data_IF_302599551494
#
_entry.id   IF_302599551494
#
_cell.length_a   1.000
_cell.length_b   1.000
_cell.length_c   1.000
_cell.angle_alpha   90.00
_cell.angle_beta   90.00
_cell.angle_gamma   90.00
#
_symmetry.space_group_name_H-M   'P 1'
#
loop_
_entity.id
_entity.type
_entity.pdbx_description
1 polymer ?
#
# COMPACT_ATOMS: atom_id res chain seq x y z
N UNK A 1 14.42 -0.13 2.71
CA UNK A 1 13.46 -0.89 2.36
C UNK A 1 13.50 -0.96 0.47
N UNK A 2 14.21 0.21 0.05
CA UNK A 2 14.11 0.06 -1.34
C UNK A 2 15.08 -0.50 -2.36
N UNK A 3 16.06 -1.15 -1.34
CA UNK A 3 17.03 -2.72 -1.82
C UNK A 3 15.67 -3.92 -2.29
N UNK A 4 14.76 -3.85 -1.28
CA UNK A 4 14.09 -5.15 -1.15
C UNK A 4 13.43 -5.23 -2.28
N UNK A 5 12.73 -4.23 -3.05
CA UNK A 5 11.39 -3.52 -3.81
C UNK A 5 11.79 -4.19 -5.30
N UNK A 6 12.87 -3.96 -5.62
CA UNK A 6 13.20 -5.38 -6.91
C UNK A 6 13.34 -6.47 -6.90
N UNK A 7 13.26 -7.34 -5.86
CA UNK A 7 13.10 -8.76 -5.82
C UNK A 7 11.43 -8.96 -5.51
N UNK A 8 10.49 -8.03 -5.22
CA UNK A 8 9.07 -7.78 -5.25
C UNK A 8 8.31 -8.43 -6.77
N UNK A 9 7.57 -9.05 -6.75
CA UNK A 9 6.62 -8.90 -8.01
C UNK A 9 5.86 -7.67 -8.38
N UNK A 10 6.25 -7.18 -9.36
CA UNK A 10 5.50 -5.94 -9.78
C UNK A 10 4.30 -5.22 -8.50
N UNK A 11 3.48 -5.97 -8.95
CA UNK A 11 2.06 -5.99 -7.77
C UNK A 11 2.58 -5.07 -6.58
N UNK A 12 3.53 -6.08 -5.99
CA UNK A 12 3.45 -5.88 -4.58
C UNK A 12 4.50 -4.80 -4.52
N UNK A 13 5.66 -4.57 -5.29
CA UNK A 13 6.79 -3.67 -5.28
C UNK A 13 5.85 -1.99 -5.23
N UNK A 14 4.54 -2.17 -6.24
CA UNK A 14 3.88 -0.84 -6.50
C UNK A 14 3.20 -0.62 -5.40
N UNK A 15 2.75 -1.75 -4.34
CA UNK A 15 1.95 -1.74 -3.32
C UNK A 15 2.83 -0.93 -2.09
N UNK A 16 4.18 -1.26 -2.25
CA UNK A 16 5.50 -0.54 -1.09
C UNK A 16 5.49 0.53 -1.42
N UNK A 17 5.20 0.86 -2.41
CA UNK A 17 6.03 2.44 -3.18
C UNK A 17 4.48 3.29 -2.39
N UNK A 18 3.17 3.23 -3.19
CA UNK A 18 1.93 3.53 -2.44
C UNK A 18 1.57 3.79 -1.36
N UNK A 19 2.25 2.78 -0.74
CA UNK A 19 2.35 2.35 0.94
C UNK A 19 3.18 3.33 1.42
N UNK A 20 4.01 3.30 0.95
CA UNK A 20 5.02 4.62 1.43
C UNK A 20 4.87 6.15 1.29
N UNK A 21 4.61 6.38 0.25
CA UNK A 21 3.79 7.96 0.05
C UNK A 21 2.52 8.17 1.05
N UNK A 22 1.53 7.09 1.26
CA UNK A 22 0.54 7.06 1.90
C UNK A 22 0.04 6.94 3.32
N UNK A 23 1.15 6.15 3.61
CA UNK A 23 0.59 5.58 4.90
C UNK A 23 -0.85 4.57 4.67
N UNK A 24 -1.30 4.37 3.46
CA UNK A 24 -2.12 3.35 3.38
C UNK A 24 -2.23 2.06 4.17
N UNK A 25 -3.57 1.01 4.70
CA UNK A 25 -2.90 -0.49 4.82
C UNK A 25 -2.93 -0.94 3.82
N UNK A 26 -2.49 -2.06 3.30
CA UNK A 26 -2.29 -2.86 2.30
C UNK A 26 -3.69 -3.08 1.58
N UNK A 27 -4.75 -3.65 2.44
CA UNK A 27 -5.96 -3.90 2.06
C UNK A 27 -6.48 -2.66 1.00
N UNK A 28 -6.27 -1.15 1.29
CA UNK A 28 -6.71 -0.10 0.97
C UNK A 28 -6.19 0.12 -0.26
N UNK A 29 -4.78 -0.60 -0.57
CA UNK A 29 -4.35 -0.28 -1.85
C UNK A 29 -4.51 -1.29 -2.90
N UNK A 30 -4.71 -2.40 -2.15
CA UNK A 30 -5.57 -3.46 -3.43
C UNK A 30 -6.64 -3.34 -3.56
N UNK A 31 -7.66 -2.29 -2.76
CA UNK A 31 -9.24 -1.36 -3.31
C UNK A 31 -8.45 -0.79 -4.51
N UNK A 32 -7.74 -0.08 -4.33
CA UNK A 32 -7.76 0.74 -5.31
C UNK A 32 -7.01 0.48 -6.36
N UNK A 33 -5.81 -0.25 -6.51
CA UNK A 33 -5.76 -1.59 -7.65
C UNK A 33 -6.92 -1.47 -8.11
N UNK A 34 -7.74 -2.43 -7.75
CA UNK A 34 -9.04 -3.05 -8.25
C UNK A 34 -9.95 -2.16 -8.72
N UNK A 35 -9.80 -1.04 -8.54
CA UNK A 35 -10.63 0.16 -8.39
C UNK A 35 -10.06 0.63 -9.77
N UNK A 36 -8.77 1.33 -9.64
CA UNK A 36 -8.30 1.49 -11.30
C UNK A 36 -8.14 0.62 -12.40
N UNK A 37 -7.97 -0.70 -12.21
CA UNK A 37 -8.50 -1.87 -12.98
C UNK A 37 -9.90 -1.86 -13.48
N UNK A 38 -10.56 -1.67 -12.58
CA UNK A 38 -12.49 -1.87 -13.44
C UNK A 38 -12.10 -0.79 -14.13
N UNK A 39 -12.03 0.89 -13.84
CA UNK A 39 -12.02 1.84 -14.54
C UNK A 39 -11.48 1.64 -15.84
N UNK A 40 -10.14 1.45 -15.77
CA UNK A 40 -9.27 1.32 -17.41
C UNK A 40 -10.19 -0.06 -18.23
N UNK A 41 -11.07 -0.96 -17.57
CA UNK A 41 -11.86 -1.65 -18.08
C UNK A 41 -12.08 -1.58 -19.49
N UNK A 42 -11.92 -2.14 -20.46
CA UNK A 42 -11.95 -2.26 -21.98
C UNK A 42 -13.25 -2.35 -22.16
N UNK A 43 -13.67 -3.41 -21.77
CA UNK A 43 -15.27 -4.31 -21.83
C UNK A 43 -16.55 -4.13 -20.90
N UNK A 44 -17.35 -2.88 -21.77
CA UNK A 44 -18.71 -2.86 -20.52
C UNK A 44 -18.88 -3.44 -19.87
N UNK A 45 -19.84 -3.27 -19.13
CA UNK A 45 -20.55 -4.05 -17.74
C UNK A 45 -21.75 -5.13 -18.23
N UNK A 46 -21.51 -4.16 -19.25
CA UNK A 46 -23.08 -4.68 -20.35
C UNK A 46 -22.82 -6.23 -20.91
N UNK A 47 -21.79 -5.76 -20.60
CA UNK A 47 -20.87 -7.37 -21.86
C UNK A 47 -20.49 -8.27 -20.89
N UNK A 48 -20.78 -9.77 -20.93
CA UNK A 48 -20.43 -10.97 -20.17
C UNK A 48 -20.45 -11.11 -18.69
N UNK A 49 -19.79 -11.59 -17.87
CA UNK A 49 -19.04 -11.92 -16.62
C UNK A 49 -18.71 -10.02 -16.14
N UNK A 50 -20.01 -9.78 -15.06
CA UNK A 50 -19.31 -8.44 -14.21
C UNK A 50 -18.51 -8.99 -12.68
N UNK A 51 -17.97 -8.15 -12.28
CA UNK A 51 -17.32 -8.29 -11.22
C UNK A 51 -18.13 -8.59 -10.37
N UNK A 52 -17.99 -9.71 -9.43
CA UNK A 52 -19.10 -10.34 -8.68
C UNK A 52 -20.65 -10.99 -9.05
N UNK A 53 -20.76 -11.16 -10.05
CA UNK A 53 -21.64 -12.34 -10.81
C UNK A 53 -20.98 -13.62 -10.62
N UNK A 54 -19.70 -13.91 -11.05
CA UNK A 54 -19.30 -15.27 -11.02
C UNK A 54 -18.85 -15.83 -10.00
N UNK A 55 -20.33 -16.21 -9.26
CA UNK A 55 -19.60 -16.53 -7.69
C UNK A 55 -21.06 -17.71 -7.01
N UNK A 56 -20.49 -18.57 -6.62
CA UNK A 56 -21.36 -19.67 -6.32
C UNK A 56 -21.63 -19.39 -4.98
N UNK A 57 -23.04 -19.32 -5.05
CA UNK A 57 -24.05 -18.85 -4.12
C UNK A 57 -23.95 -19.52 -2.55
N UNK A 58 -23.89 -20.34 -2.38
CA UNK A 58 -22.60 -21.40 -1.34
C UNK A 58 -21.68 -21.95 -1.00
N UNK A 59 -20.26 -21.23 -0.95
CA UNK A 59 -19.04 -21.65 -1.37
C UNK A 59 -18.82 -22.28 -0.07
N UNK A 60 -18.39 -23.21 0.00
CA UNK A 60 -17.25 -24.25 0.82
C UNK A 60 -16.35 -23.38 1.49
N UNK A 61 -15.53 -22.53 0.64
CA UNK A 61 -15.10 -21.42 1.44
C UNK A 61 -14.88 -19.98 0.52
N UNK A 62 -14.93 -19.29 1.18
CA UNK A 62 -15.55 -17.95 0.60
C UNK A 62 -13.99 -17.37 -0.05
N UNK A 63 -13.84 -16.73 -0.78
CA UNK A 63 -13.04 -16.07 -1.29
C UNK A 63 -12.06 -14.98 -0.52
N UNK A 64 -11.26 -14.88 0.11
CA UNK A 64 -10.55 -14.22 0.90
C UNK A 64 -9.86 -13.01 -0.15
N UNK A 65 -8.91 -11.74 0.67
CA UNK A 65 -8.90 -11.08 0.06
C UNK A 65 -7.57 -11.26 -0.14
N UNK A 66 -7.41 -10.16 -1.33
CA UNK A 66 -5.81 -10.53 -1.79
C UNK A 66 -4.82 -10.06 -1.41
N UNK A 67 -3.60 -10.35 -0.98
CA UNK A 67 -2.34 -9.67 -0.15
C UNK A 67 -2.69 -9.42 1.07
N UNK A 68 -3.90 -10.05 1.71
CA UNK A 68 -4.00 -9.91 3.23
C UNK A 68 -2.89 -9.57 4.42
N UNK A 69 -2.59 -9.09 5.42
CA UNK A 69 -1.52 -8.54 6.19
C UNK A 69 -0.36 -9.69 6.45
N UNK A 70 -0.65 -11.13 6.66
CA UNK A 70 -0.35 -12.10 6.39
C UNK A 70 0.40 -12.80 4.89
N UNK A 71 -0.09 -13.23 4.03
CA UNK A 71 0.38 -13.35 2.87
C UNK A 71 0.94 -12.05 2.15
N UNK A 72 1.21 -10.66 2.28
CA UNK A 72 1.96 -9.38 2.06
C UNK A 72 3.12 -9.63 3.51
N UNK A 73 3.46 -9.92 4.32
CA UNK A 73 4.19 -10.09 5.25
C UNK A 73 5.38 -10.97 5.09
N UNK A 74 4.66 -12.27 4.52
CA UNK A 74 5.24 -13.45 3.96
C UNK A 74 5.53 -12.99 2.83
N UNK A 75 5.59 -12.53 1.99
CA UNK A 75 6.03 -11.72 0.58
C UNK A 75 7.16 -11.15 0.14
N UNK A 76 6.67 -10.26 1.80
CA UNK A 76 8.18 -9.11 1.73
C UNK A 76 9.68 -10.12 2.55
N UNK A 77 9.23 -10.99 3.42
CA UNK A 77 10.00 -11.81 4.41
C UNK A 77 10.69 -12.87 2.88
N UNK A 78 10.25 -13.27 2.19
CA UNK A 78 10.55 -13.84 0.64
C UNK A 78 11.59 -12.89 0.07
N UNK A 79 10.94 -11.65 0.01
CA UNK A 79 11.96 -10.19 -1.12
C UNK A 79 13.33 -10.20 -0.22
N UNK A 80 13.66 -10.10 1.15
CA UNK A 80 14.27 -9.95 1.65
C UNK A 80 15.63 -10.97 1.82
N UNK A 81 15.02 -11.95 2.13
CA UNK A 81 15.74 -13.29 1.52
C UNK A 81 16.54 -13.50 0.46
N UNK A 82 15.58 -13.59 -0.75
CA UNK A 82 16.30 -13.61 -1.94
C UNK A 82 17.89 -12.02 -2.18
N UNK A 83 16.93 -10.48 -1.55
CA UNK A 83 18.25 -10.02 -1.83
C UNK A 83 19.06 -10.14 -0.90
N UNK A 84 19.29 -10.64 0.10
CA UNK A 84 20.41 -11.13 1.13
C UNK A 84 21.10 -12.30 -0.02
N UNK A 85 20.66 -12.75 -0.17
CA UNK A 85 21.53 -14.12 -0.91
C UNK A 85 22.41 -13.53 -1.98
N UNK A 86 21.53 -12.46 -2.81
CA UNK A 86 21.74 -11.65 -4.11
C UNK A 86 23.24 -11.45 -3.41
N UNK A 87 22.80 -10.35 -2.37
CA UNK A 87 23.74 -9.43 -2.16
C UNK A 87 25.30 -10.24 -1.37
N UNK A 88 25.49 -11.15 -0.51
CA UNK A 88 26.22 -12.21 0.32
C UNK A 88 26.51 -13.51 -1.24
N UNK A 89 26.06 -13.00 -2.26
CA UNK A 89 27.23 -14.26 -4.21
C UNK A 89 27.47 -12.68 -4.34
N UNK A 90 27.18 -11.60 -5.03
CA UNK A 90 27.40 -10.38 -5.78
C UNK A 90 28.34 -9.10 -5.05
N UNK A 91 28.10 -9.49 -3.82
CA UNK A 91 29.10 -8.13 -3.21
C UNK A 91 28.92 -8.67 -1.67
N UNK A 92 30.11 -8.18 -0.85
CA UNK A 92 30.30 -8.37 0.67
C UNK A 92 29.82 -7.43 1.39
N UNK A 93 28.57 -6.88 1.10
CA UNK A 93 27.81 -5.97 2.38
C UNK A 93 26.78 -6.91 3.01
N UNK A 94 26.59 -6.14 4.12
CA UNK A 94 25.16 -6.52 5.32
C UNK A 94 24.17 -7.18 4.92
N UNK A 95 24.04 -8.22 5.16
CA UNK A 95 22.78 -8.29 5.05
C UNK A 95 21.21 -7.72 5.46
N UNK A 96 20.31 -7.17 4.75
CA UNK A 96 19.21 -6.14 4.91
C UNK A 96 18.85 -6.91 6.13
N UNK A 97 18.58 -5.89 6.80
CA UNK A 97 17.36 -5.97 8.25
C UNK A 97 16.41 -6.73 7.85
N UNK A 98 15.48 -7.70 8.57
CA UNK A 98 14.14 -8.06 8.43
C UNK A 98 13.02 -6.67 8.96
N UNK A 99 11.96 -6.41 8.06
CA UNK A 99 11.03 -5.74 8.42
C UNK A 99 9.69 -5.91 7.96
N UNK A 100 8.75 -5.31 8.92
CA UNK A 100 7.04 -5.71 8.45
C UNK A 100 6.22 -4.41 7.74
N UNK A 101 5.23 -4.80 6.95
CA UNK A 101 4.72 -3.87 6.54
C UNK A 101 3.96 -2.46 7.09
N UNK A 102 3.87 -2.88 8.68
CA UNK A 102 3.50 -1.32 9.76
C UNK A 102 4.50 -0.73 9.51
N UNK A 103 5.60 -1.19 9.44
CA UNK A 103 6.91 -0.07 9.42
C UNK A 103 7.00 1.13 7.99
N UNK A 104 6.34 0.41 7.57
CA UNK A 104 5.91 1.83 5.83
C UNK A 104 4.70 3.13 6.31
N UNK A 105 3.81 2.31 7.18
CA UNK A 105 3.07 3.28 7.42
C UNK A 105 3.49 3.87 8.55
N UNK A 106 4.21 3.53 9.57
CA UNK A 106 5.17 4.26 10.81
C UNK A 106 5.96 5.25 10.07
N UNK A 107 7.05 5.01 9.50
CA UNK A 107 7.80 5.67 8.07
C UNK A 107 6.99 6.59 7.62
N UNK A 108 6.16 6.47 6.92
CA UNK A 108 5.43 7.64 6.50
C UNK A 108 4.88 8.22 7.43
N UNK A 109 4.08 8.33 8.18
CA UNK A 109 3.85 8.90 9.66
C UNK A 109 4.61 9.81 9.93
N UNK A 110 6.02 9.47 10.37
CA UNK A 110 7.14 10.42 10.66
C UNK A 110 7.87 11.00 9.56
N UNK A 111 7.72 10.58 8.33
CA UNK A 111 8.30 11.90 7.29
C UNK A 111 6.95 12.90 7.27
N UNK A 112 5.84 12.37 7.07
CA UNK A 112 4.68 13.35 7.25
C UNK A 112 4.49 14.71 7.87
N UNK A 113 4.39 13.76 9.23
CA UNK A 113 4.56 15.00 10.61
C UNK A 113 5.60 15.46 10.38
N UNK A 114 7.09 15.74 10.21
CA UNK A 114 8.65 16.05 9.79
C UNK A 114 8.45 17.38 9.06
N UNK A 115 7.70 17.07 7.91
CA UNK A 115 7.14 18.11 7.06
C UNK A 115 5.91 18.70 7.08
N UNK A 116 5.31 18.52 7.67
CA UNK A 116 3.61 19.26 7.43
C UNK A 116 3.01 19.09 8.66
N UNK A 117 3.56 18.69 9.79
CA UNK A 117 3.08 18.79 11.01
C UNK A 117 2.09 17.75 11.80
N UNK A 118 1.44 17.75 12.60
CA UNK A 118 0.88 16.41 13.38
C UNK A 118 -0.94 16.31 12.63
N UNK A 119 -0.91 17.58 12.37
CA UNK A 119 -2.58 17.36 11.22
C UNK A 119 -2.50 17.05 10.03
N UNK A 120 -1.46 16.95 8.83
CA UNK A 120 -1.04 16.36 8.33
C UNK A 120 -0.90 15.04 7.93
N UNK A 121 -0.16 14.68 9.38
CA UNK A 121 -0.50 13.23 9.51
C UNK A 121 -1.22 11.99 9.86
N UNK A 122 -2.25 13.17 10.55
CA UNK A 122 -3.62 12.17 11.13
C UNK A 122 -4.24 12.29 9.63
N UNK A 123 -4.54 13.53 9.00
CA UNK A 123 -5.53 13.14 7.65
C UNK A 123 -4.80 12.26 6.93
N UNK A 124 -3.86 12.22 6.79
CA UNK A 124 -3.22 11.37 5.37
C UNK A 124 -3.64 9.90 5.93
N UNK A 125 -3.19 9.52 7.14
CA UNK A 125 -2.89 8.21 7.85
C UNK A 125 -4.06 7.98 8.14
N UNK A 126 -5.90 8.96 8.21
CA UNK A 126 -7.36 8.14 8.40
C UNK A 126 -7.48 8.07 10.03
N UNK A 127 -6.43 8.67 10.73
CA UNK A 127 -6.99 8.54 12.15
C UNK A 127 -8.54 9.21 12.82
N UNK A 128 -9.34 8.37 12.74
CA UNK A 128 -10.40 8.66 13.13
C UNK A 128 -11.04 9.41 14.79
N UNK A 129 -9.89 10.41 15.05
CA UNK A 129 -9.94 11.23 16.79
C UNK A 129 -8.82 12.65 16.11
N UNK A 130 -9.55 13.16 15.25
CA UNK A 130 -10.00 15.12 15.56
C UNK A 130 -11.18 15.04 15.05
N UNK A 131 -12.18 15.51 15.91
CA UNK A 131 -13.18 16.26 15.57
C UNK A 131 -13.21 17.54 14.38
N UNK A 132 -12.94 16.79 12.90
CA UNK A 132 -12.78 17.65 11.84
C UNK A 132 -14.13 18.48 11.72
N UNK A 133 -14.62 19.66 12.28
CA UNK A 133 -15.72 20.08 11.17
C UNK A 133 -15.47 20.06 10.02
N UNK A 134 -16.29 20.14 9.01
CA UNK A 134 -16.68 20.13 7.51
C UNK A 134 -15.74 21.24 6.90
N UNK A 135 -15.34 22.29 7.15
CA UNK A 135 -14.70 23.30 6.95
C UNK A 135 -12.76 23.03 6.63
N UNK A 136 -13.01 21.86 7.19
CA UNK A 136 -11.23 21.57 6.90
C UNK A 136 -10.80 20.40 6.11
N UNK A 137 -11.93 19.40 5.67
CA UNK A 137 -11.78 18.40 4.70
C UNK A 137 -11.04 18.91 3.53
N UNK A 138 -11.05 20.26 2.89
CA UNK A 138 -10.80 21.00 1.64
C UNK A 138 -9.25 21.31 1.88
N UNK A 139 -9.25 22.08 3.28
CA UNK A 139 -7.62 22.71 3.15
C UNK A 139 -6.68 21.19 3.45
N UNK A 140 -7.00 19.99 3.87
CA UNK A 140 -6.60 18.68 4.08
C UNK A 140 -6.73 18.35 2.55
N UNK A 141 -7.26 18.42 2.06
CA UNK A 141 -7.17 17.30 0.71
C UNK A 141 -6.09 18.21 -0.11
N UNK A 142 -5.91 19.26 -0.18
CA UNK A 142 -4.96 20.37 -0.68
C UNK A 142 -3.32 20.20 -0.08
N UNK A 143 -3.35 20.47 1.06
CA UNK A 143 -1.99 20.17 2.21
C UNK A 143 -1.67 18.79 1.62
N UNK A 144 -2.32 17.58 1.76
CA UNK A 144 -2.17 16.38 1.18
C UNK A 144 -1.69 16.09 -0.12
N UNK A 145 -2.18 17.05 -1.06
CA UNK A 145 -1.56 16.57 -2.42
C UNK A 145 -0.49 17.45 -2.75
N UNK A 146 -0.40 18.30 -1.67
CA UNK A 146 1.35 19.08 -1.63
C UNK A 146 2.28 18.06 -1.06
N UNK A 147 1.49 17.51 -0.01
CA UNK A 147 2.47 16.51 0.68
C UNK A 147 3.09 15.41 -0.19
N UNK A 148 2.46 14.66 -0.75
CA UNK A 148 2.59 13.53 -2.28
C UNK A 148 3.10 13.94 -3.24
N UNK A 149 2.73 15.73 -3.28
CA UNK A 149 3.90 15.94 -4.75
C UNK A 149 5.16 16.25 -3.85
N UNK A 150 6.10 16.76 -2.81
CA UNK A 150 7.11 17.04 -2.03
C UNK A 150 7.90 15.90 -1.73
N UNK A 151 6.94 14.66 -1.94
CA UNK A 151 7.81 13.06 -1.31
C UNK A 151 7.48 12.30 -2.86
N UNK A 152 6.71 12.22 -3.38
CA UNK A 152 6.86 11.25 -4.88
C UNK A 152 7.31 12.34 -5.74
#
# INVERSE_FOLDING_TARGET
MDATTPHLPEVLADMVRFQRLTGCRPAESERKRRAAMHERRRTPLSYGNRPGTNRKRKPKRRPGDRYDTNSYRRALRRAVQVANRKRGAESDQDPLPKWSPNRLRHSAATEIRKHFGLEAAQVTLGHATADVSQIHAERDLTLTVEVMRKIG
#
